data_IF_551501306829
#
_entry.id   IF_551501306829
#
_cell.length_a   1.000
_cell.length_b   1.000
_cell.length_c   1.000
_cell.angle_alpha   90.00
_cell.angle_beta   90.00
_cell.angle_gamma   90.00
#
_symmetry.space_group_name_H-M   'P 1'
#
loop_
_entity.id
_entity.type
_entity.pdbx_description
1 polymer ?
#
# COMPACT_ATOMS: atom_id res chain seq x y z
N UNK A 1 44.45 -21.85 -1.52
CA UNK A 1 43.67 -22.11 -2.42
C UNK A 1 42.34 -22.85 -2.12
N UNK A 2 41.08 -22.71 -2.14
CA UNK A 2 40.16 -21.50 -2.73
C UNK A 2 38.48 -21.56 -1.75
N UNK A 3 38.65 -20.25 -1.79
CA UNK A 3 37.10 -19.83 -1.38
C UNK A 3 35.99 -20.63 -1.63
N UNK A 4 35.33 -20.76 -0.52
CA UNK A 4 34.13 -21.11 -0.75
C UNK A 4 33.00 -20.09 -2.01
N UNK A 5 32.16 -21.14 -2.98
CA UNK A 5 31.61 -20.20 -3.74
C UNK A 5 30.23 -19.59 -3.11
N UNK A 6 29.82 -18.53 -3.67
CA UNK A 6 28.34 -17.53 -2.99
C UNK A 6 27.32 -18.25 -3.49
N UNK A 7 26.55 -18.45 -2.14
CA UNK A 7 25.64 -19.16 -2.38
C UNK A 7 24.42 -18.63 -3.76
N UNK A 8 24.25 -20.11 -4.54
CA UNK A 8 23.24 -20.14 -5.58
C UNK A 8 21.70 -19.89 -4.97
N UNK A 9 21.90 -18.24 -5.20
CA UNK A 9 20.39 -17.79 -4.94
C UNK A 9 19.23 -18.84 -6.10
N UNK A 10 18.76 -19.64 -5.74
CA UNK A 10 17.66 -20.48 -6.18
C UNK A 10 16.49 -19.85 -6.18
N UNK A 11 15.71 -18.95 -7.25
CA UNK A 11 15.03 -18.44 -7.38
C UNK A 11 13.82 -19.28 -7.18
N UNK A 12 13.07 -19.34 -6.38
CA UNK A 12 11.56 -20.33 -6.32
C UNK A 12 10.58 -19.69 -6.95
N UNK A 13 10.01 -20.44 -8.35
CA UNK A 13 8.72 -20.37 -8.99
C UNK A 13 8.03 -20.31 -7.78
N UNK A 14 7.19 -18.98 -7.97
CA UNK A 14 6.08 -19.08 -7.02
C UNK A 14 5.84 -17.77 -7.52
N UNK A 15 4.12 -17.76 -7.26
CA UNK A 15 3.13 -16.98 -7.73
C UNK A 15 3.41 -15.17 -7.96
N UNK A 16 3.49 -15.39 -9.34
CA UNK A 16 3.70 -13.78 -9.67
C UNK A 16 3.44 -12.50 -8.85
N UNK A 17 1.92 -12.44 -8.13
CA UNK A 17 2.26 -11.39 -7.32
C UNK A 17 2.17 -11.59 -5.56
N UNK A 18 3.22 -12.90 -5.23
CA UNK A 18 3.58 -12.83 -3.70
C UNK A 18 4.39 -12.38 -2.68
N UNK A 19 4.63 -11.58 -4.35
CA UNK A 19 6.00 -10.09 -3.76
C UNK A 19 4.91 -8.68 -4.03
N UNK A 20 5.37 -7.53 -3.06
CA UNK A 20 5.15 -6.40 -3.71
C UNK A 20 5.83 -5.64 -5.19
N UNK A 21 4.75 -4.94 -5.43
CA UNK A 21 4.67 -4.53 -6.63
C UNK A 21 6.59 -3.32 -6.48
N UNK A 22 7.48 -3.59 -7.32
CA UNK A 22 8.69 -3.26 -7.12
C UNK A 22 8.85 -1.86 -7.62
N UNK A 23 9.59 -0.94 -6.86
CA UNK A 23 10.12 0.74 -7.21
C UNK A 23 9.80 0.99 -8.78
N UNK A 24 10.59 0.50 -9.38
CA UNK A 24 10.86 0.81 -10.96
C UNK A 24 9.64 0.65 -11.46
N UNK A 25 8.72 -0.13 -11.18
CA UNK A 25 7.26 -0.29 -12.37
C UNK A 25 6.29 0.80 -11.95
N UNK A 26 6.62 1.40 -10.65
CA UNK A 26 6.28 2.55 -10.45
C UNK A 26 6.15 4.01 -10.92
N UNK A 27 7.79 3.43 -11.40
CA UNK A 27 8.41 5.10 -11.54
C UNK A 27 8.55 4.83 -13.29
N UNK A 28 8.53 3.73 -14.12
CA UNK A 28 8.61 3.80 -15.32
C UNK A 28 7.02 3.26 -15.95
N UNK A 29 5.79 2.44 -15.30
CA UNK A 29 5.06 2.21 -15.95
C UNK A 29 4.03 3.06 -15.44
N UNK A 30 3.58 3.31 -14.19
CA UNK A 30 2.59 3.80 -13.50
C UNK A 30 2.77 4.90 -13.75
N UNK A 31 3.44 5.79 -12.93
CA UNK A 31 3.63 7.36 -12.74
C UNK A 31 3.69 8.04 -14.41
N UNK A 32 3.93 7.38 -15.21
CA UNK A 32 4.45 7.68 -16.54
C UNK A 32 3.18 8.19 -17.49
N UNK A 33 1.67 7.14 -16.66
CA UNK A 33 0.70 6.99 -17.73
C UNK A 33 -0.51 7.50 -16.68
N UNK A 34 -0.31 8.21 -15.84
CA UNK A 34 -0.89 8.81 -15.17
C UNK A 34 -1.33 10.22 -15.85
N UNK A 35 -2.51 10.84 -15.97
CA UNK A 35 -2.90 11.85 -16.62
C UNK A 35 -2.61 13.23 -15.69
N UNK A 36 -2.20 14.51 -15.79
CA UNK A 36 -1.90 15.42 -14.92
C UNK A 36 -2.85 15.36 -13.95
N UNK A 37 -2.47 15.18 -12.80
CA UNK A 37 -3.91 15.40 -11.84
C UNK A 37 -3.83 14.05 -11.03
N UNK A 38 -3.51 12.70 -11.93
CA UNK A 38 -3.74 11.32 -11.61
C UNK A 38 -4.12 11.10 -10.29
N UNK A 39 -4.48 10.25 -9.16
CA UNK A 39 -4.22 9.43 -8.57
C UNK A 39 -4.12 8.13 -8.48
N UNK A 40 -2.94 7.29 -7.66
CA UNK A 40 -3.17 6.01 -8.07
C UNK A 40 -3.39 5.07 -6.51
N UNK A 41 -4.20 4.23 -6.96
CA UNK A 41 -4.71 3.69 -4.95
C UNK A 41 -4.28 2.14 -5.55
N UNK A 42 -3.47 1.41 -4.35
CA UNK A 42 -3.40 0.03 -4.28
C UNK A 42 -3.85 -0.34 -3.38
N UNK A 43 -4.30 -1.63 -2.74
CA UNK A 43 -4.43 -2.53 -1.65
C UNK A 43 -2.62 -2.57 -1.71
N UNK A 44 -2.85 -3.00 -0.32
CA UNK A 44 -1.67 -2.69 0.54
C UNK A 44 -0.87 -3.80 1.91
N UNK A 45 -2.00 -4.61 1.67
CA UNK A 45 -1.45 -5.89 2.89
C UNK A 45 -2.12 -5.91 4.09
N UNK A 46 -1.90 -6.55 4.83
CA UNK A 46 -2.02 -6.63 6.56
C UNK A 46 -1.69 -5.23 6.86
N UNK A 47 -2.80 -4.54 7.33
CA UNK A 47 -2.23 -3.12 8.50
C UNK A 47 -3.01 -3.04 9.90
N UNK A 48 -2.75 -4.61 10.27
CA UNK A 48 -3.25 -4.75 12.26
C UNK A 48 -1.52 -4.33 12.75
N UNK A 49 -1.88 -4.21 14.18
CA UNK A 49 -1.09 -3.77 14.78
C UNK A 49 0.19 -4.33 14.88
N UNK A 50 0.19 -5.70 14.59
CA UNK A 50 1.36 -6.61 14.45
C UNK A 50 1.91 -6.63 13.37
N UNK A 51 0.36 -7.04 12.12
CA UNK A 51 0.81 -7.50 10.80
C UNK A 51 1.01 -6.36 9.69
N UNK A 52 1.52 -5.07 9.98
CA UNK A 52 1.35 -3.77 9.23
C UNK A 52 2.56 -3.73 8.89
N UNK A 53 4.07 -4.41 9.61
CA UNK A 53 4.98 -4.76 8.87
C UNK A 53 5.77 -5.68 7.90
N UNK A 54 4.79 -6.53 7.74
CA UNK A 54 4.80 -7.71 6.73
C UNK A 54 4.90 -6.91 5.28
N UNK A 55 3.93 -6.25 4.77
CA UNK A 55 4.16 -5.86 3.56
C UNK A 55 3.61 -4.20 3.22
N UNK A 56 2.84 -3.57 4.45
CA UNK A 56 2.17 -2.62 4.10
C UNK A 56 3.33 -1.16 4.27
N UNK A 57 4.05 -1.30 5.72
CA UNK A 57 5.09 -0.28 5.42
C UNK A 57 5.91 -0.26 4.11
N UNK A 58 5.98 -1.39 3.92
CA UNK A 58 7.34 -1.49 2.88
C UNK A 58 6.72 -0.64 1.62
N UNK A 59 5.34 -0.86 1.39
CA UNK A 59 5.12 -0.78 0.22
C UNK A 59 4.38 0.86 -0.25
N UNK A 60 3.87 1.38 1.46
CA UNK A 60 4.31 2.26 1.65
C UNK A 60 5.68 3.27 1.51
N UNK A 61 6.43 3.19 1.65
CA UNK A 61 7.70 3.72 1.71
C UNK A 61 8.59 3.66 -0.32
N UNK A 62 7.91 2.18 -0.56
CA UNK A 62 8.08 1.93 -1.91
C UNK A 62 7.51 3.16 -2.69
N UNK A 63 6.10 3.71 -2.69
CA UNK A 63 5.35 4.10 -3.26
C UNK A 63 5.81 5.94 -3.02
N UNK A 64 6.30 6.60 -1.40
CA UNK A 64 6.59 7.41 -1.08
C UNK A 64 8.19 7.84 -1.99
N UNK A 65 9.20 6.76 -2.36
CA UNK A 65 10.24 7.04 -3.28
C UNK A 65 10.06 7.32 -4.58
N UNK A 66 8.85 7.59 -5.15
CA UNK A 66 8.24 7.35 -6.70
C UNK A 66 6.95 8.62 -6.44
N UNK A 67 6.55 8.86 -5.71
CA UNK A 67 5.44 9.54 -6.11
C UNK A 67 5.37 11.35 -4.61
N UNK A 68 5.31 12.26 -4.96
CA UNK A 68 4.98 13.46 -4.47
C UNK A 68 4.65 13.43 -2.79
N UNK A 69 3.40 12.57 -2.86
CA UNK A 69 2.26 12.23 -1.42
C UNK A 69 1.88 10.87 -1.88
N UNK A 70 1.78 10.73 -1.12
CA UNK A 70 1.31 9.35 -0.34
C UNK A 70 0.53 9.26 1.03
N UNK A 71 -0.57 8.80 0.95
CA UNK A 71 -1.83 9.20 2.22
C UNK A 71 -2.33 7.20 1.96
N UNK A 72 -1.90 6.70 3.60
CA UNK A 72 -2.14 5.34 3.89
C UNK A 72 -3.86 6.04 4.61
N UNK A 73 -4.44 4.65 4.48
CA UNK A 73 -5.80 5.17 4.98
C UNK A 73 -5.83 3.13 5.21
N UNK A 74 -6.77 2.57 6.37
CA UNK A 74 -6.99 1.08 6.77
C UNK A 74 -8.32 0.65 7.14
N UNK A 75 -8.74 0.07 6.80
CA UNK A 75 -10.32 -0.67 6.75
C UNK A 75 -10.16 -2.52 7.61
N UNK A 76 -10.54 -2.18 8.47
CA UNK A 76 -11.20 -3.52 9.16
C UNK A 76 -12.40 -4.38 7.95
N UNK A 77 -11.28 -5.72 7.63
CA UNK A 77 -12.08 -6.62 6.63
C UNK A 77 -12.64 -7.38 7.92
N UNK A 78 -14.39 -8.16 8.25
CA UNK A 78 -14.21 -8.87 8.49
C UNK A 78 -14.04 -10.45 8.77
N UNK A 79 -14.23 -10.73 6.77
CA UNK A 79 -13.69 -12.12 6.69
C UNK A 79 -12.34 -12.30 6.47
N UNK A 80 -11.53 -11.28 6.73
CA UNK A 80 -10.17 -11.62 7.01
C UNK A 80 -9.26 -11.50 7.98
N UNK A 81 -10.48 -11.34 9.01
CA UNK A 81 -10.13 -11.31 10.80
C UNK A 81 -9.21 -9.89 10.85
N UNK A 82 -8.68 -8.96 10.37
CA UNK A 82 -7.50 -7.82 10.29
C UNK A 82 -8.11 -6.87 9.52
N UNK A 83 -7.17 -5.86 9.92
CA UNK A 83 -7.22 -4.40 9.19
C UNK A 83 -6.49 -4.59 7.94
N UNK A 84 -6.88 -4.05 7.02
CA UNK A 84 -6.71 -4.07 5.42
C UNK A 84 -6.13 -2.75 5.45
N UNK A 85 -4.85 -2.75 4.55
CA UNK A 85 -4.05 -1.18 4.69
C UNK A 85 -4.67 -0.88 3.40
N UNK A 86 -4.45 0.02 2.48
CA UNK A 86 -4.56 0.96 1.29
C UNK A 86 -3.53 1.62 1.07
N UNK A 87 -2.52 2.26 -0.06
CA UNK A 87 -1.78 3.62 -0.16
C UNK A 87 -2.26 4.71 -1.29
N UNK A 88 -3.08 5.66 -0.96
CA UNK A 88 -3.03 6.23 -1.97
C UNK A 88 -2.05 7.42 -2.42
N UNK A 89 -1.38 7.32 -4.01
CA UNK A 89 -0.41 8.10 -3.90
C UNK A 89 -0.75 9.27 -5.25
N UNK A 90 -0.32 10.29 -4.98
CA UNK A 90 -0.77 12.13 -5.64
C UNK A 90 0.41 12.14 -6.57
N UNK A 91 0.44 13.07 -7.78
CA UNK A 91 1.37 13.15 -8.57
C UNK A 91 1.65 14.72 -8.43
N UNK A 92 0.67 15.36 -6.94
CA UNK A 92 0.97 16.36 -6.64
C UNK A 92 0.69 16.65 -5.22
N UNK A 93 1.36 17.09 -4.55
CA UNK A 93 1.86 17.08 -2.79
C UNK A 93 1.07 18.29 -2.29
N UNK A 94 1.05 19.16 -3.33
CA UNK A 94 -0.10 20.46 -2.73
C UNK A 94 -1.38 20.19 -2.93
N UNK A 95 -2.16 18.93 -3.53
CA UNK A 95 -3.31 18.22 -3.58
C UNK A 95 -3.55 18.22 -2.70
N UNK A 96 -4.86 18.70 -2.02
CA UNK A 96 -5.66 18.30 -0.41
C UNK A 96 -6.40 17.43 -0.81
N UNK A 97 -6.69 16.03 0.16
CA UNK A 97 -7.75 15.84 0.19
C UNK A 97 -9.06 16.33 0.60
N UNK A 98 -10.02 15.66 0.18
CA UNK A 98 -11.52 15.74 0.29
C UNK A 98 -11.55 15.95 1.52
N UNK A 99 -12.77 17.49 1.98
CA UNK A 99 -13.16 17.29 3.03
C UNK A 99 -14.27 16.09 2.93
N UNK A 100 -15.18 15.85 4.05
CA UNK A 100 -16.43 15.37 4.24
C UNK A 100 -17.13 15.25 3.46
N UNK A 101 -17.53 16.94 3.34
CA UNK A 101 -18.76 17.36 2.46
C UNK A 101 -18.20 17.42 1.36
N UNK A 102 -17.41 17.37 0.70
CA UNK A 102 -16.55 17.50 -0.73
C UNK A 102 -16.74 16.34 -1.27
N UNK A 103 -16.41 15.03 -0.66
CA UNK A 103 -16.39 13.74 -0.74
C UNK A 103 -18.00 13.17 -0.69
N UNK A 104 -18.72 13.64 -0.14
CA UNK A 104 -20.68 13.15 -0.08
C UNK A 104 -21.59 13.72 -1.64
N UNK A 105 -20.67 15.34 -1.49
CA UNK A 105 -21.29 15.87 -2.51
C UNK A 105 -20.96 15.49 -4.09
N UNK A 106 -19.50 15.03 -4.15
CA UNK A 106 -18.77 14.66 -5.16
C UNK A 106 -19.72 12.92 -5.46
N UNK A 107 -19.63 11.98 -4.55
CA UNK A 107 -20.31 10.75 -4.38
C UNK A 107 -21.97 10.90 -4.97
N UNK A 108 -22.52 11.79 -4.23
CA UNK A 108 -24.36 12.30 -5.13
C UNK A 108 -24.36 12.19 -6.52
N UNK A 109 -22.90 13.57 -6.87
CA UNK A 109 -23.05 13.88 -7.92
C UNK A 109 -22.39 12.38 -9.14
N UNK A 110 -21.89 11.94 -8.83
CA UNK A 110 -21.19 10.93 -9.79
C UNK A 110 -21.36 9.39 -9.93
N UNK A 111 -22.01 8.94 -8.12
CA UNK A 111 -22.26 7.43 -8.58
C UNK A 111 -23.66 7.54 -8.45
N UNK A 112 -24.57 6.92 -9.38
CA UNK A 112 -25.55 6.49 -9.86
C UNK A 112 -25.77 5.12 -9.03
N UNK A 113 -27.04 4.62 -8.90
CA UNK A 113 -28.01 3.89 -8.42
C UNK A 113 -28.09 4.18 -6.78
N UNK A 114 -27.84 2.59 -6.36
CA UNK A 114 -27.77 2.34 -4.38
C UNK A 114 -26.94 3.14 -3.98
N UNK A 115 -27.36 4.24 -2.79
CA UNK A 115 -26.55 4.65 -1.84
C UNK A 115 -25.30 3.64 -1.37
N UNK A 116 -24.20 4.05 -1.08
CA UNK A 116 -22.89 3.86 -1.03
C UNK A 116 -23.11 3.32 0.55
N UNK A 117 -23.13 1.93 0.82
CA UNK A 117 -23.23 1.27 2.04
C UNK A 117 -22.16 1.10 3.29
N UNK A 118 -20.63 1.82 2.69
CA UNK A 118 -20.29 1.76 3.72
C UNK A 118 -19.00 3.23 3.61
N UNK A 119 -18.85 3.49 2.37
CA UNK A 119 -18.07 4.91 2.29
C UNK A 119 -18.69 5.87 2.51
N UNK A 120 -18.97 7.04 3.18
CA UNK A 120 -19.08 7.84 3.18
C UNK A 120 -17.88 9.66 3.59
N UNK A 121 -18.04 10.50 4.01
CA UNK A 121 -16.93 11.47 4.30
C UNK A 121 -16.40 11.46 5.37
N UNK A 122 -17.26 11.04 6.10
CA UNK A 122 -16.99 10.90 7.76
C UNK A 122 -16.30 9.44 7.97
N UNK A 123 -16.49 8.78 7.01
CA UNK A 123 -15.68 7.11 7.24
C UNK A 123 -14.47 7.51 6.59
N UNK A 124 -14.21 7.64 5.16
CA UNK A 124 -13.03 7.87 4.57
C UNK A 124 -12.05 8.99 5.88
N UNK A 125 -12.55 10.24 5.99
CA UNK A 125 -11.90 11.06 7.10
C UNK A 125 -11.08 9.53 8.24
N UNK A 126 -11.84 9.08 9.06
CA UNK A 126 -11.89 7.96 9.55
C UNK A 126 -10.61 6.95 9.42
N UNK A 127 -11.22 6.68 7.85
CA UNK A 127 -9.70 5.44 7.45
C UNK A 127 -8.43 5.94 7.48
N UNK A 128 -8.10 7.37 7.05
CA UNK A 128 -6.91 8.10 7.28
C UNK A 128 -6.58 8.38 8.80
N UNK A 129 -6.96 8.21 9.63
CA UNK A 129 -6.36 8.16 10.75
C UNK A 129 -5.60 6.86 11.45
N UNK A 130 -4.84 6.50 10.98
CA UNK A 130 -4.51 5.37 11.33
C UNK A 130 -3.67 5.11 13.34
N UNK A 131 -3.66 4.32 13.95
CA UNK A 131 -3.55 4.08 15.21
C UNK A 131 -1.93 4.14 15.70
N UNK A 132 -1.20 4.89 16.41
CA UNK A 132 0.29 5.30 16.81
C UNK A 132 0.64 4.16 16.00
N UNK A 133 0.65 3.12 16.72
CA UNK A 133 1.60 2.08 16.44
C UNK A 133 2.01 1.58 14.96
N UNK A 134 0.70 1.57 14.28
CA UNK A 134 1.14 1.59 11.93
C UNK A 134 2.05 2.75 12.11
N UNK A 135 1.79 4.01 12.51
CA UNK A 135 2.36 5.28 11.85
C UNK A 135 3.68 5.03 12.33
N UNK A 136 4.06 4.67 13.37
CA UNK A 136 5.54 4.63 14.12
C UNK A 136 6.00 3.58 13.36
N UNK A 137 5.42 2.42 12.78
CA UNK A 137 6.18 1.65 12.04
C UNK A 137 6.22 2.06 10.82
N UNK A 138 5.68 2.66 10.23
CA UNK A 138 5.37 3.74 8.58
C UNK A 138 6.90 4.87 8.52
N UNK A 139 6.77 5.55 9.92
CA UNK A 139 8.03 5.94 10.35
C UNK A 139 9.50 5.50 10.10
N UNK A 140 9.61 4.33 10.66
CA UNK A 140 10.82 3.92 11.07
C UNK A 140 10.85 2.91 9.60
N UNK A 141 10.34 2.32 8.93
CA UNK A 141 10.61 1.34 7.56
C UNK A 141 11.62 2.91 6.77
N UNK A 142 12.46 2.20 5.88
CA UNK A 142 13.44 2.65 5.17
C UNK A 142 13.93 1.65 4.22
N UNK A 143 13.06 0.37 4.20
CA UNK A 143 13.68 -0.02 2.90
C UNK A 143 12.42 0.74 1.85
N UNK A 144 13.35 0.22 0.72
CA UNK A 144 12.07 0.41 -0.52
C UNK A 144 12.29 -1.36 -1.45
N UNK A 145 11.44 -1.49 -1.40
CA UNK A 145 11.20 -2.70 -2.73
C UNK A 145 11.45 -2.28 -3.76
N UNK A 146 12.53 -3.16 -4.10
CA UNK A 146 13.16 -2.80 -5.66
C UNK A 146 13.46 -4.30 -6.13
N UNK A 147 13.71 -4.21 -7.57
CA UNK A 147 13.69 -5.79 -8.21
C UNK A 147 14.75 -6.58 -7.47
N UNK A 148 15.75 -5.83 -7.07
CA UNK A 148 17.08 -6.90 -6.47
C UNK A 148 16.97 -7.11 -4.99
N UNK A 149 16.05 -6.19 -4.25
CA UNK A 149 15.88 -6.46 -3.03
C UNK A 149 14.65 -7.57 -2.80
N UNK A 150 14.06 -8.39 -3.10
CA UNK A 150 12.96 -9.00 -2.80
C UNK A 150 12.95 -9.87 -2.06
N UNK A 151 11.80 -8.86 -1.15
CA UNK A 151 10.68 -9.20 0.27
C UNK A 151 9.65 -10.10 -0.13
N UNK A 152 9.63 -11.60 0.27
CA UNK A 152 8.48 -12.26 0.25
C UNK A 152 7.53 -12.59 1.50
N UNK A 153 6.11 -12.83 1.47
CA UNK A 153 5.16 -12.79 2.36
C UNK A 153 5.37 -14.44 2.39
N UNK A 154 6.49 -14.64 3.76
CA UNK A 154 6.62 -16.24 3.75
C UNK A 154 5.37 -17.07 4.76
N UNK A 155 4.84 -17.69 4.29
CA UNK A 155 3.57 -18.48 4.79
C UNK A 155 4.41 -19.32 5.92
N UNK A 156 4.14 -19.19 7.22
CA UNK A 156 4.35 -20.03 8.22
C UNK A 156 3.71 -21.88 8.12
N UNK A 157 4.79 -22.23 7.44
CA UNK A 157 4.06 -23.63 7.18
C UNK A 157 4.04 -24.61 8.52
N UNK A 158 2.65 -25.26 8.52
CA UNK A 158 3.02 -26.20 9.90
C UNK A 158 3.75 -27.24 9.51
N UNK A 159 4.80 -27.20 10.09
CA UNK A 159 5.94 -28.83 9.97
C UNK A 159 5.00 -29.51 10.68
N UNK A 160 4.60 -30.90 9.66
CA UNK A 160 3.99 -31.75 10.15
C UNK A 160 4.86 -32.89 10.04
#
# INVERSE_FOLDING_TARGET
>A
CTLPRPHTRIRPHTAPCRAPTPQEFYQTVVLPKLNPGGVFITQSGPCGFLSCTEVFTLIHSTLRSVFPAVHAYAQHIPSFCDIWGYNMALQDASAKLLTPEELDARAAERISGEPLKFLDGQTLQGLLMLNKVVRKAMADEKDVFTKDNARFIHGGGVNK
#
